data_IF_294908950300
#
_entry.id   IF_294908950300
#
_cell.length_a   1.000
_cell.length_b   1.000
_cell.length_c   1.000
_cell.angle_alpha   90.00
_cell.angle_beta   90.00
_cell.angle_gamma   90.00
#
_symmetry.space_group_name_H-M   'P 1'
#
loop_
_entity.id
_entity.type
_entity.pdbx_description
1 polymer ?
#
# COMPACT_ATOMS: atom_id res chain seq x y z
N UNK A 1 -32.48 20.79 0.11
CA UNK A 1 -32.37 20.76 -1.50
C UNK A 1 -30.50 20.59 -1.56
N UNK A 2 -30.05 21.25 -1.23
CA UNK A 2 -28.57 21.01 -1.15
C UNK A 2 -27.82 20.11 -0.55
N UNK A 3 -28.41 19.98 0.43
CA UNK A 3 -27.40 18.41 0.93
C UNK A 3 -27.39 17.15 0.21
N UNK A 4 -29.11 17.18 -0.84
CA UNK A 4 -29.30 15.97 -1.40
C UNK A 4 -28.17 15.88 -3.05
N UNK A 5 -28.23 17.14 -3.34
CA UNK A 5 -27.25 16.76 -4.55
C UNK A 5 -26.11 16.86 -4.63
N UNK A 6 -25.67 17.18 -3.36
CA UNK A 6 -24.19 17.27 -2.82
C UNK A 6 -23.79 15.51 -2.68
N UNK A 7 -24.52 14.98 -2.13
CA UNK A 7 -24.18 13.68 -1.88
C UNK A 7 -24.58 12.95 -3.08
N UNK A 8 -25.03 12.71 -4.03
CA UNK A 8 -25.67 12.08 -5.33
C UNK A 8 -24.23 12.55 -6.17
N UNK A 9 -23.59 13.77 -6.05
CA UNK A 9 -22.15 14.46 -6.47
C UNK A 9 -21.51 13.50 -6.07
N UNK A 10 -21.35 13.40 -4.81
CA UNK A 10 -19.86 12.66 -4.61
C UNK A 10 -20.19 10.88 -4.65
N UNK A 11 -21.65 10.82 -4.74
CA UNK A 11 -21.53 9.38 -5.13
C UNK A 11 -20.74 9.04 -6.55
N UNK A 12 -21.65 9.65 -7.15
CA UNK A 12 -21.22 9.67 -9.00
C UNK A 12 -19.84 9.67 -8.89
N UNK A 13 -18.86 10.67 -8.01
CA UNK A 13 -17.61 10.71 -8.39
C UNK A 13 -16.84 9.33 -8.04
N UNK A 14 -17.36 8.69 -6.69
CA UNK A 14 -16.71 7.49 -6.17
C UNK A 14 -17.16 6.43 -7.79
N UNK A 15 -18.05 6.56 -7.99
CA UNK A 15 -18.00 5.62 -9.24
C UNK A 15 -17.53 5.81 -10.47
N UNK A 16 -16.84 7.28 -10.81
CA UNK A 16 -16.42 7.58 -12.22
C UNK A 16 -14.89 7.33 -11.61
N UNK A 17 -14.31 7.07 -10.34
CA UNK A 17 -12.73 7.19 -9.76
C UNK A 17 -12.84 5.29 -10.44
N UNK A 18 -13.93 4.37 -9.87
CA UNK A 18 -13.94 3.29 -9.67
C UNK A 18 -13.68 2.61 -11.15
N UNK A 19 -14.14 3.46 -12.30
CA UNK A 19 -14.00 3.45 -13.58
C UNK A 19 -12.55 3.05 -13.69
N UNK A 20 -11.68 3.81 -13.07
CA UNK A 20 -10.52 3.75 -13.58
C UNK A 20 -9.53 2.62 -13.10
N UNK A 21 -10.24 2.20 -12.07
CA UNK A 21 -9.26 1.08 -11.66
C UNK A 21 -9.66 -0.48 -12.33
N UNK A 22 -8.99 -1.27 -11.79
CA UNK A 22 -8.71 -2.33 -12.95
C UNK A 22 -8.24 -3.61 -11.63
N UNK A 23 -8.00 -4.79 -12.12
CA UNK A 23 -7.67 -5.80 -11.39
C UNK A 23 -8.05 -5.74 -9.52
N UNK A 24 -6.95 -5.88 -8.71
CA UNK A 24 -6.58 -6.05 -7.08
C UNK A 24 -7.01 -4.71 -7.18
N UNK A 25 -6.43 -3.47 -7.52
CA UNK A 25 -6.85 -2.33 -6.99
C UNK A 25 -8.66 -1.81 -7.42
N UNK A 26 -9.81 -2.25 -8.26
CA UNK A 26 -10.62 -2.49 -8.24
C UNK A 26 -11.30 -3.60 -7.18
N UNK A 27 -10.64 -4.58 -6.61
CA UNK A 27 -11.53 -5.51 -6.27
C UNK A 27 -11.31 -4.70 -4.30
N UNK A 28 -10.21 -4.25 -4.35
CA UNK A 28 -9.75 -4.00 -2.93
C UNK A 28 -10.63 -2.46 -2.52
N UNK A 29 -11.14 -1.64 -3.84
CA UNK A 29 -11.75 -0.53 -3.68
C UNK A 29 -13.23 -0.74 -3.60
N UNK A 30 -13.60 -1.93 -3.86
CA UNK A 30 -15.21 -2.56 -3.71
C UNK A 30 -15.21 -3.29 -2.25
N UNK A 31 -14.37 -3.72 -1.91
CA UNK A 31 -13.87 -4.59 -0.43
C UNK A 31 -14.38 -3.58 0.54
N UNK A 32 -13.58 -2.33 0.27
CA UNK A 32 -13.43 -1.27 1.02
C UNK A 32 -15.07 -0.44 1.31
N UNK A 33 -15.70 -0.40 0.34
CA UNK A 33 -16.76 0.01 0.22
C UNK A 33 -17.68 -0.76 0.64
N UNK A 34 -17.88 -1.66 0.49
CA UNK A 34 -18.47 -2.73 1.62
C UNK A 34 -18.44 -2.66 3.22
N UNK A 35 -17.78 -2.42 3.38
CA UNK A 35 -17.44 -1.93 4.83
C UNK A 35 -17.72 0.12 5.35
N UNK A 36 -17.96 0.47 4.03
CA UNK A 36 -17.95 1.76 4.13
C UNK A 36 -18.42 2.76 3.06
N UNK A 37 -20.12 2.60 2.85
CA UNK A 37 -20.59 2.13 2.15
C UNK A 37 -21.01 4.44 1.46
N UNK A 38 -20.46 5.05 2.38
CA UNK A 38 -20.21 6.28 2.20
C UNK A 38 -18.93 7.27 1.94
N UNK A 39 -18.03 6.00 1.52
CA UNK A 39 -16.61 6.85 1.45
C UNK A 39 -16.00 7.47 0.05
N UNK A 40 -15.73 8.40 0.87
CA UNK A 40 -14.86 9.41 -0.53
C UNK A 40 -14.29 9.06 -1.20
N UNK A 41 -14.18 9.96 -2.74
CA UNK A 41 -12.93 9.34 -3.68
C UNK A 41 -11.47 9.58 -2.75
N UNK A 42 -11.26 10.52 -1.49
CA UNK A 42 -9.93 11.01 -0.97
C UNK A 42 -9.56 9.69 -0.33
N UNK A 43 -10.76 8.88 0.71
CA UNK A 43 -10.53 7.95 1.50
C UNK A 43 -10.52 6.34 0.66
N UNK A 44 -10.90 6.28 -0.58
CA UNK A 44 -10.59 5.69 -1.64
C UNK A 44 -9.24 5.32 -1.75
N UNK A 45 -8.60 6.54 -2.71
CA UNK A 45 -7.26 6.77 -2.51
C UNK A 45 -6.55 6.52 -1.69
N UNK A 46 -6.66 6.95 -0.34
CA UNK A 46 -5.82 6.69 0.88
C UNK A 46 -5.67 5.36 1.36
N UNK A 47 -6.54 4.68 1.26
CA UNK A 47 -6.57 3.35 1.36
C UNK A 47 -5.94 2.40 0.18
N UNK A 48 -6.02 2.45 -0.75
CA UNK A 48 -5.47 2.16 -1.92
C UNK A 48 -4.06 2.22 -1.99
N UNK A 49 -3.57 3.72 -1.54
CA UNK A 49 -1.92 3.70 -1.43
C UNK A 49 -1.84 3.03 0.19
N UNK A 50 -2.29 2.88 0.90
CA UNK A 50 -1.57 2.36 2.32
C UNK A 50 -1.77 0.88 1.76
N UNK A 51 -2.63 -0.17 1.29
CA UNK A 51 -2.57 -1.01 0.59
C UNK A 51 -1.73 -1.49 -0.48
N UNK A 52 -1.31 -0.58 -1.66
CA UNK A 52 -0.03 -0.89 -2.56
C UNK A 52 1.12 -0.66 -2.36
N UNK A 53 1.05 0.67 -1.88
CA UNK A 53 2.55 0.98 -1.56
C UNK A 53 3.20 0.58 -0.11
N UNK A 54 2.71 0.27 0.68
CA UNK A 54 3.09 -0.85 1.50
C UNK A 54 3.26 -1.72 1.20
N UNK A 55 2.30 -2.65 0.62
CA UNK A 55 2.87 -4.34 -0.43
C UNK A 55 4.03 -4.10 -1.33
N UNK A 56 4.22 -3.26 -1.92
CA UNK A 56 5.45 -2.74 -3.27
C UNK A 56 6.43 -2.26 -2.40
N UNK A 57 6.63 -1.82 -0.94
CA UNK A 57 7.58 -1.49 0.17
C UNK A 57 8.21 -2.54 0.36
N UNK A 58 7.25 -3.43 0.68
CA UNK A 58 7.36 -4.65 1.43
C UNK A 58 8.04 -5.61 0.32
N UNK A 59 7.84 -5.56 -0.84
CA UNK A 59 8.70 -6.82 -1.58
C UNK A 59 9.53 -6.09 -2.05
N UNK A 60 10.09 -5.04 -2.31
CA UNK A 60 11.56 -4.24 -2.28
C UNK A 60 11.77 -4.85 -1.05
N UNK A 61 11.74 -3.98 0.05
CA UNK A 61 12.63 -4.43 0.68
C UNK A 61 12.68 -6.07 1.17
N UNK A 62 12.10 -6.75 1.48
CA UNK A 62 12.55 -8.59 0.83
C UNK A 62 13.36 -8.63 -0.13
N UNK A 63 13.15 -8.38 -1.55
CA UNK A 63 14.39 -8.53 -2.14
C UNK A 63 15.54 -7.82 -2.04
N UNK A 64 15.48 -6.59 -1.19
CA UNK A 64 17.38 -6.04 -0.80
C UNK A 64 17.84 -7.27 -0.09
N UNK A 65 16.88 -7.63 1.20
CA UNK A 65 17.50 -8.44 2.08
C UNK A 65 17.84 -9.96 1.42
N UNK A 66 17.42 -10.48 0.22
CA UNK A 66 17.41 -11.72 -0.64
C UNK A 66 18.56 -11.42 -1.63
N UNK A 67 19.03 -10.70 -2.02
CA UNK A 67 20.30 -9.45 -2.27
C UNK A 67 21.48 -9.20 -1.54
N UNK A 68 21.60 -9.35 -0.34
CA UNK A 68 22.30 -9.07 0.53
C UNK A 68 23.48 -10.06 0.93
N UNK A 69 24.67 -10.01 0.24
CA UNK A 69 25.88 -10.73 0.35
C UNK A 69 26.83 -9.57 0.92
N UNK A 70 27.99 -10.61 1.70
CA UNK A 70 29.41 -9.56 2.17
C UNK A 70 30.04 -8.92 0.77
N UNK A 71 30.65 -7.84 0.45
CA UNK A 71 31.19 -7.45 -0.43
C UNK A 71 32.97 -7.72 0.13
N UNK A 72 33.04 -7.74 -1.40
CA UNK A 72 35.10 -7.94 -0.96
C UNK A 72 35.28 -6.79 -0.76
N UNK A 73 36.22 -7.12 0.55
CA UNK A 73 36.93 -6.23 1.48
C UNK A 73 35.84 -5.70 2.83
N UNK A 74 34.53 -5.86 2.74
CA UNK A 74 33.22 -5.67 3.82
C UNK A 74 33.94 -6.28 5.22
N UNK A 75 34.18 -5.68 6.22
CA UNK A 75 33.89 -6.48 7.47
C UNK A 75 32.43 -7.24 8.11
N UNK A 76 33.67 -8.20 8.56
CA UNK A 76 32.22 -9.20 9.19
C UNK A 76 31.41 -8.61 10.17
N UNK A 77 31.33 -7.42 11.05
CA UNK A 77 30.67 -6.59 11.48
C UNK A 77 29.72 -5.99 10.76
N UNK A 78 30.28 -4.70 9.80
CA UNK A 78 29.41 -4.11 8.87
C UNK A 78 28.67 -5.26 8.01
N UNK A 79 29.11 -6.05 7.42
CA UNK A 79 28.03 -6.85 6.66
C UNK A 79 26.89 -7.45 7.47
N UNK A 80 27.04 -7.61 9.00
CA UNK A 80 25.93 -8.57 10.32
C UNK A 80 25.50 -6.85 10.19
N UNK A 81 26.01 -5.95 10.42
CA UNK A 81 24.60 -4.57 10.44
C UNK A 81 24.28 -4.62 9.73
N UNK A 82 24.44 -4.80 8.26
CA UNK A 82 23.32 -4.12 7.00
C UNK A 82 22.44 -5.61 7.14
N UNK A 83 22.88 -6.92 6.29
CA UNK A 83 21.55 -8.07 7.16
C UNK A 83 20.90 -7.77 8.17
N UNK A 84 21.19 -7.30 9.20
CA UNK A 84 20.00 -7.17 10.59
C UNK A 84 19.28 -6.11 9.93
N UNK A 85 19.71 -5.11 9.70
CA UNK A 85 18.72 -3.33 9.27
C UNK A 85 17.37 -4.15 8.13
N UNK A 86 18.47 -4.68 7.17
CA UNK A 86 17.56 -5.13 6.15
C UNK A 86 16.60 -6.16 6.47
N UNK A 87 17.22 -7.11 7.00
CA UNK A 87 15.45 -8.21 8.29
C UNK A 87 14.60 -7.53 8.67
N UNK A 88 15.28 -6.47 9.78
CA UNK A 88 14.36 -5.63 10.50
C UNK A 88 13.42 -5.21 9.15
N UNK A 89 13.68 -4.40 7.94
CA UNK A 89 12.58 -3.56 7.35
C UNK A 89 11.80 -4.68 6.57
N UNK A 90 12.38 -5.64 6.15
CA UNK A 90 11.30 -6.51 5.12
C UNK A 90 10.53 -7.43 5.76
N UNK A 91 10.35 -7.65 7.61
CA UNK A 91 9.79 -8.08 8.13
C UNK A 91 9.27 -7.79 10.07
N UNK A 92 9.58 -6.20 9.78
CA UNK A 92 9.06 -5.73 10.94
C UNK A 92 7.43 -6.04 11.55
N UNK A 93 6.72 -6.07 10.60
CA UNK A 93 5.10 -5.94 10.33
C UNK A 93 4.48 -7.08 10.71
N UNK A 94 5.30 -7.84 12.01
CA UNK A 94 4.57 -8.96 12.12
C UNK A 94 5.05 -9.29 13.54
N UNK A 95 5.38 -8.25 14.60
CA UNK A 95 5.66 -8.92 15.80
C UNK A 95 4.40 -8.00 16.69
#
# INVERSE_FOLDING_TARGET
>A
MKAADAEASETAQVYAFLTLLVGNARDRAEEFLDGNANATVNQLVAELKATFENELTGKLKEAQFAKCRQERGESIEMYFNRVRILAAQAFRSGM
#
